data_IF_635761641535
#
_entry.id   IF_635761641535
#
_cell.length_a   1.000
_cell.length_b   1.000
_cell.length_c   1.000
_cell.angle_alpha   90.00
_cell.angle_beta   90.00
_cell.angle_gamma   90.00
#
_symmetry.space_group_name_H-M   'P 1'
#
loop_
_entity.id
_entity.type
_entity.pdbx_description
1 polymer ?
#
# COMPACT_ATOMS: atom_id res chain seq x y z
N UNK A 1 -2.94 17.28 16.16
CA UNK A 1 -4.22 16.19 15.30
C UNK A 1 -3.08 15.83 14.46
N UNK A 2 -3.01 14.42 14.51
CA UNK A 2 -2.17 13.36 13.92
C UNK A 2 -2.85 13.64 12.15
N UNK A 3 -1.92 13.85 11.30
CA UNK A 3 -2.89 13.80 9.78
C UNK A 3 -3.27 12.52 9.56
N UNK A 4 -1.93 11.59 9.63
CA UNK A 4 -3.08 10.23 9.36
C UNK A 4 -3.80 9.52 9.68
N UNK A 5 -4.33 10.15 10.86
CA UNK A 5 -5.83 9.38 11.45
C UNK A 5 -6.79 9.93 10.84
N UNK A 6 -6.40 11.29 10.81
CA UNK A 6 -7.54 12.32 9.47
C UNK A 6 -7.75 11.54 8.25
N UNK A 7 -6.89 11.27 7.83
CA UNK A 7 -7.01 10.15 6.38
C UNK A 7 -7.63 9.28 6.71
N UNK A 8 -7.71 8.56 7.61
CA UNK A 8 -8.25 7.22 7.94
C UNK A 8 -9.83 7.60 8.08
N UNK A 9 -10.25 8.49 8.96
CA UNK A 9 -11.58 8.83 9.16
C UNK A 9 -12.52 9.03 7.68
N UNK A 10 -11.63 9.80 6.92
CA UNK A 10 -12.52 10.16 5.93
C UNK A 10 -12.58 8.94 4.69
N UNK A 11 -12.15 7.95 5.08
CA UNK A 11 -12.36 7.50 4.23
C UNK A 11 -13.26 6.28 4.58
N UNK A 12 -13.15 6.19 6.33
CA UNK A 12 -14.07 5.57 6.61
C UNK A 12 -13.46 3.95 6.75
N UNK A 13 -12.39 3.40 6.38
CA UNK A 13 -11.42 2.27 6.87
C UNK A 13 -10.32 2.89 6.69
N UNK A 14 -9.36 2.23 8.13
CA UNK A 14 -8.39 2.21 7.94
C UNK A 14 -7.82 1.19 7.05
N UNK A 15 -6.35 2.10 6.89
CA UNK A 15 -5.06 1.44 5.63
C UNK A 15 -4.02 1.68 5.57
N UNK A 16 -3.48 0.93 5.14
CA UNK A 16 -1.41 0.70 5.27
C UNK A 16 -1.01 0.93 4.08
N UNK A 17 0.07 1.68 4.69
CA UNK A 17 1.09 2.06 3.52
C UNK A 17 1.54 0.81 2.76
N UNK A 18 1.25 0.15 1.71
CA UNK A 18 2.03 -0.99 1.12
C UNK A 18 3.27 -1.05 1.10
N UNK A 19 4.18 0.41 1.24
CA UNK A 19 5.44 0.26 1.03
C UNK A 19 5.78 0.14 2.36
N UNK A 20 5.33 0.50 3.48
CA UNK A 20 5.56 -0.01 4.92
C UNK A 20 5.50 -1.58 4.91
N UNK A 21 4.56 -1.83 4.66
CA UNK A 21 3.91 -3.47 4.79
C UNK A 21 5.49 -4.41 3.76
N UNK A 22 5.81 -3.75 2.74
CA UNK A 22 6.85 -3.83 1.63
C UNK A 22 8.28 -4.21 2.46
N UNK A 23 8.73 -3.27 3.30
CA UNK A 23 9.54 -2.87 4.20
C UNK A 23 9.59 -3.91 5.35
N UNK A 24 8.37 -3.82 5.87
CA UNK A 24 8.24 -4.73 7.55
C UNK A 24 8.24 -6.28 7.30
N UNK A 25 8.23 -6.47 5.78
CA UNK A 25 8.13 -7.72 5.35
C UNK A 25 9.32 -8.09 5.49
N UNK A 26 11.00 -7.37 5.14
CA UNK A 26 11.64 -7.55 4.53
C UNK A 26 12.04 -8.30 2.92
N UNK A 27 10.80 -7.71 2.31
CA UNK A 27 10.78 -8.16 0.83
C UNK A 27 12.01 -8.62 0.03
N UNK A 28 12.56 -8.85 -0.32
CA UNK A 28 14.29 -8.82 -0.80
C UNK A 28 13.61 -7.86 -2.47
N UNK A 29 12.92 -8.20 -3.07
CA UNK A 29 11.96 -7.72 -4.35
C UNK A 29 12.03 -6.20 -4.46
N UNK A 30 11.75 -5.60 -5.43
CA UNK A 30 11.65 -4.45 -5.62
C UNK A 30 10.58 -3.87 -5.56
N UNK A 31 10.05 -3.14 -4.57
CA UNK A 31 8.35 -2.70 -4.64
C UNK A 31 7.53 -2.49 -5.62
N UNK A 32 7.88 -1.86 -6.45
CA UNK A 32 7.08 -1.50 -8.12
C UNK A 32 6.71 -3.13 -8.32
N UNK A 33 7.73 -4.25 -8.50
CA UNK A 33 7.35 -5.50 -8.85
C UNK A 33 6.90 -6.18 -7.97
N UNK A 34 6.97 -6.25 -6.46
CA UNK A 34 6.35 -7.09 -5.61
C UNK A 34 4.58 -6.27 -5.58
N UNK A 35 4.36 -4.97 -5.40
CA UNK A 35 2.99 -4.89 -5.31
C UNK A 35 2.63 -5.29 -6.77
N UNK A 36 2.94 -5.08 -8.13
CA UNK A 36 2.49 -5.40 -9.32
C UNK A 36 1.98 -7.12 -8.95
N UNK A 37 2.80 -7.60 -8.72
CA UNK A 37 2.48 -9.21 -8.08
C UNK A 37 1.10 -9.38 -7.72
N UNK A 38 1.25 -8.57 -6.50
CA UNK A 38 0.46 -8.51 -5.17
C UNK A 38 -1.16 -8.87 -5.55
N UNK A 39 -0.81 -7.94 -6.65
CA UNK A 39 -2.42 -6.97 -6.96
C UNK A 39 -3.01 -7.85 -7.96
N UNK A 40 -2.49 -8.92 -8.64
CA UNK A 40 -2.67 -10.02 -8.93
C UNK A 40 -3.41 -11.06 -8.54
N UNK A 41 -3.60 -11.07 -7.68
CA UNK A 41 -4.38 -11.49 -6.64
C UNK A 41 -5.41 -11.60 -6.54
N UNK A 42 -6.65 -10.76 -7.12
CA UNK A 42 -7.73 -10.69 -6.85
C UNK A 42 -8.26 -9.69 -6.30
N UNK A 43 -7.10 -8.09 -5.90
CA UNK A 43 -7.60 -7.08 -5.73
C UNK A 43 -7.54 -6.21 -6.44
N UNK A 44 -8.88 -5.00 -6.08
CA UNK A 44 -9.18 -4.61 -7.06
C UNK A 44 -8.81 -3.04 -6.66
N UNK A 45 -8.10 -2.12 -7.70
CA UNK A 45 -8.41 -0.87 -7.39
C UNK A 45 -9.41 0.31 -6.86
N UNK A 46 -9.11 0.90 -6.35
CA UNK A 46 -10.25 1.84 -5.44
C UNK A 46 -11.23 0.92 -4.58
N UNK A 47 -10.93 0.07 -4.39
CA UNK A 47 -11.81 -1.15 -3.43
C UNK A 47 -11.13 -1.59 -2.64
N UNK A 48 -9.65 -2.31 -3.05
CA UNK A 48 -8.93 -2.80 -2.06
C UNK A 48 -7.73 -2.29 -1.49
N UNK A 49 -7.22 -1.45 -2.79
CA UNK A 49 -6.32 -0.49 -2.70
C UNK A 49 -6.60 0.81 -3.32
N UNK A 50 -5.49 2.01 -2.90
CA UNK A 50 -5.85 3.32 -3.54
C UNK A 50 -4.27 3.61 -4.36
N UNK A 51 -4.04 4.26 -5.14
CA UNK A 51 -2.62 4.84 -5.96
C UNK A 51 -2.53 6.07 -6.15
N UNK A 52 -1.48 6.75 -4.91
CA UNK A 52 -1.62 8.01 -5.08
C UNK A 52 -0.15 8.47 -5.45
N UNK A 53 0.04 9.25 -6.12
CA UNK A 53 1.19 9.81 -6.79
C UNK A 53 1.35 11.38 -6.66
N UNK A 54 2.73 11.67 -5.57
CA UNK A 54 3.12 12.85 -5.62
C UNK A 54 4.24 13.04 -6.28
N UNK A 55 4.37 14.90 -6.81
CA UNK A 55 5.95 15.08 -7.11
C UNK A 55 6.27 15.39 -6.16
N UNK A 56 7.79 15.27 -6.32
CA UNK A 56 8.90 15.78 -5.62
C UNK A 56 9.45 17.25 -6.08
N UNK A 57 10.11 17.61 -5.39
CA UNK A 57 10.68 19.84 -5.88
C UNK A 57 11.50 19.22 -6.90
N UNK A 58 12.32 17.76 -6.75
CA UNK A 58 13.79 17.87 -7.58
C UNK A 58 13.09 17.16 -8.78
N UNK A 59 11.93 17.22 -9.43
CA UNK A 59 11.41 16.69 -10.70
C UNK A 59 10.55 15.75 -10.50
N UNK A 60 10.95 14.58 -9.33
CA UNK A 60 10.67 13.32 -9.35
C UNK A 60 9.90 13.00 -9.08
N UNK A 61 9.01 11.58 -8.85
CA UNK A 61 7.52 11.41 -8.22
C UNK A 61 7.52 10.26 -7.72
N UNK A 62 7.07 9.79 -6.90
CA UNK A 62 6.54 8.87 -5.88
C UNK A 62 5.27 8.11 -6.05
N UNK A 63 5.41 6.56 -6.28
CA UNK A 63 4.23 6.08 -6.26
C UNK A 63 3.71 5.37 -4.98
N UNK A 64 2.85 5.78 -4.25
CA UNK A 64 2.44 5.26 -2.82
C UNK A 64 0.86 4.18 -3.27
N UNK A 65 1.11 3.47 -2.12
CA UNK A 65 -0.55 2.95 -2.36
C UNK A 65 -0.58 2.40 -1.08
N UNK A 66 -2.10 2.82 -0.85
CA UNK A 66 -2.54 2.45 0.43
C UNK A 66 -3.36 1.57 0.27
N UNK A 67 -3.44 0.62 1.05
CA UNK A 67 -4.32 -0.50 1.14
C UNK A 67 -5.28 -1.05 2.15
N UNK A 68 -6.43 -1.99 1.50
CA UNK A 68 -7.17 -1.85 3.01
C UNK A 68 -6.53 -3.14 4.03
N UNK A 69 -6.93 -2.83 5.78
CA UNK A 69 -6.42 -3.90 6.05
C UNK A 69 -6.44 -5.30 6.07
N UNK A 70 -7.68 -5.63 5.31
CA UNK A 70 -7.80 -7.48 4.78
C UNK A 70 -7.32 -7.23 4.06
N UNK A 71 -6.86 -6.38 2.57
CA UNK A 71 -5.58 -6.93 1.79
C UNK A 71 -3.98 -6.71 2.54
N UNK A 72 -3.90 -6.37 3.27
CA UNK A 72 -2.72 -6.56 4.22
C UNK A 72 -2.45 -7.97 4.91
N UNK A 73 -3.73 -7.96 5.39
CA UNK A 73 -3.71 -9.66 6.62
C UNK A 73 -3.29 -10.62 5.13
N UNK A 74 -4.15 -10.13 4.15
CA UNK A 74 -4.08 -11.40 2.85
C UNK A 74 -2.80 -11.57 2.71
N UNK A 75 -2.12 -10.09 2.10
CA UNK A 75 -0.60 -10.28 1.63
C UNK A 75 0.21 -11.06 2.24
N UNK A 76 -0.15 -10.92 4.02
CA UNK A 76 0.86 -11.63 4.79
C UNK A 76 0.80 -12.77 5.01
N UNK A 77 -0.32 -13.52 4.47
CA UNK A 77 -0.70 -15.02 4.42
C UNK A 77 0.06 -15.12 3.24
N UNK A 78 -0.07 -14.49 1.96
CA UNK A 78 0.80 -14.92 0.65
C UNK A 78 2.00 -15.00 0.98
N UNK A 79 2.80 -13.81 1.73
CA UNK A 79 4.29 -13.81 1.62
C UNK A 79 4.75 -14.89 3.33
N UNK A 80 4.18 -15.07 4.16
CA UNK A 80 4.71 -16.40 5.12
C UNK A 80 4.94 -17.18 4.50
N UNK A 81 6.62 -17.07 5.12
CA UNK A 81 7.69 -18.08 5.13
C UNK A 81 7.74 -19.33 5.88
#
# INVERSE_FOLDING_TARGET
MNELLKINYETEQPTVSARDLHAGLEIKSKYADWFKNMSTYGFTENEDYMTVSKNLENGGRIIEHFISVDMAKQICMIQRN
#
